data_IF_517577618247
#
_entry.id   IF_517577618247
#
_cell.length_a   1.000
_cell.length_b   1.000
_cell.length_c   1.000
_cell.angle_alpha   90.00
_cell.angle_beta   90.00
_cell.angle_gamma   90.00
#
_symmetry.space_group_name_H-M   'P 1'
#
loop_
_entity.id
_entity.type
_entity.pdbx_description
1 polymer ?
#
# COMPACT_ATOMS: atom_id res chain seq x y z
N UNK A 1 8.88 5.68 10.17
CA UNK A 1 10.72 5.88 10.89
C UNK A 1 9.81 6.89 12.04
N UNK A 2 9.23 7.67 12.04
CA UNK A 2 8.27 8.51 13.34
C UNK A 2 7.74 7.87 14.36
N UNK A 3 7.11 6.83 14.29
CA UNK A 3 6.16 5.81 15.27
C UNK A 3 7.34 5.16 16.13
N UNK A 4 8.41 4.67 15.61
CA UNK A 4 9.79 3.93 16.01
C UNK A 4 10.32 4.96 16.67
N UNK A 5 10.47 6.03 16.36
CA UNK A 5 10.99 7.28 16.88
C UNK A 5 10.34 7.94 18.40
N UNK A 6 9.13 7.76 18.50
CA UNK A 6 8.39 8.24 19.38
C UNK A 6 7.83 7.31 20.38
N UNK A 7 8.10 5.44 19.85
CA UNK A 7 8.29 4.32 20.79
C UNK A 7 9.48 4.51 21.51
N UNK A 8 10.38 4.75 21.09
CA UNK A 8 12.24 4.93 21.69
C UNK A 8 11.76 6.03 22.35
N UNK A 9 11.30 7.55 21.83
CA UNK A 9 10.73 8.66 22.95
C UNK A 9 10.40 8.26 24.02
N UNK A 10 8.90 7.75 24.19
CA UNK A 10 8.25 7.32 24.95
C UNK A 10 9.00 5.98 25.99
N UNK A 11 9.47 5.51 25.55
CA UNK A 11 10.74 4.39 26.46
C UNK A 11 12.20 4.85 26.79
N UNK A 12 12.35 6.14 26.61
CA UNK A 12 13.57 7.04 27.11
C UNK A 12 13.00 7.71 28.47
N UNK A 13 11.81 7.61 28.66
CA UNK A 13 10.64 8.64 30.06
C UNK A 13 10.96 7.82 30.92
N UNK A 14 12.12 7.08 31.63
CA UNK A 14 12.27 6.36 32.71
C UNK A 14 13.93 6.78 33.55
N UNK A 15 13.20 7.88 34.29
CA UNK A 15 14.05 8.57 35.31
C UNK A 15 15.41 7.98 35.56
N UNK A 16 15.66 6.39 35.88
CA UNK A 16 16.73 5.58 36.68
C UNK A 16 17.62 5.58 35.84
N UNK A 17 17.41 4.48 34.38
CA UNK A 17 18.20 4.22 34.00
C UNK A 17 17.85 3.85 32.03
N UNK A 18 17.79 5.03 31.56
CA UNK A 18 17.19 5.41 30.47
C UNK A 18 17.54 4.62 29.17
N UNK A 19 19.18 4.48 29.23
CA UNK A 19 19.87 3.74 28.33
C UNK A 19 19.69 2.21 28.54
N UNK A 20 19.77 1.73 29.82
CA UNK A 20 19.57 0.56 29.56
C UNK A 20 18.37 -0.31 29.80
N UNK A 21 17.69 0.45 29.87
CA UNK A 21 16.06 -0.45 29.03
C UNK A 21 15.97 -0.75 27.54
N UNK A 22 16.26 1.13 26.95
CA UNK A 22 16.83 0.83 26.06
C UNK A 22 17.42 -0.24 25.17
N UNK A 23 18.65 -0.37 25.37
CA UNK A 23 19.70 -1.33 25.20
C UNK A 23 19.21 -3.10 25.22
N UNK A 24 18.55 -2.96 26.34
CA UNK A 24 18.07 -4.75 26.49
C UNK A 24 16.97 -4.66 25.51
N UNK A 25 16.10 -3.48 25.07
CA UNK A 25 14.86 -3.72 24.15
C UNK A 25 15.41 -3.70 22.50
N UNK A 26 16.32 -3.14 22.74
CA UNK A 26 16.99 -3.46 21.12
C UNK A 26 17.69 -4.68 20.66
N UNK A 27 18.51 -4.89 21.88
CA UNK A 27 19.26 -6.62 21.87
C UNK A 27 17.83 -7.69 21.19
N UNK A 28 16.86 -7.42 22.61
CA UNK A 28 15.56 -8.05 22.23
C UNK A 28 14.63 -8.39 20.94
N UNK A 29 14.75 -7.28 20.26
CA UNK A 29 14.53 -7.05 19.28
C UNK A 29 14.91 -7.35 17.96
N UNK A 30 16.58 -6.96 18.12
CA UNK A 30 17.52 -7.57 17.08
C UNK A 30 17.44 -9.02 17.26
N UNK A 31 17.57 -9.88 18.08
CA UNK A 31 17.36 -11.32 18.55
C UNK A 31 16.06 -11.54 17.78
N UNK A 32 14.95 -11.35 17.85
CA UNK A 32 13.43 -11.17 17.58
C UNK A 32 13.41 -11.53 16.41
N UNK A 33 14.14 -10.44 15.46
CA UNK A 33 14.06 -10.31 13.83
C UNK A 33 15.49 -11.35 13.49
N UNK A 34 16.36 -11.43 13.82
CA UNK A 34 17.35 -12.55 13.22
C UNK A 34 16.60 -14.15 13.72
N UNK A 35 15.71 -14.15 14.78
CA UNK A 35 15.30 -15.36 14.84
C UNK A 35 13.94 -15.40 13.79
N UNK A 36 13.30 -14.40 13.33
CA UNK A 36 11.90 -14.48 12.46
C UNK A 36 12.98 -14.67 11.23
N UNK A 37 14.22 -13.67 10.52
CA UNK A 37 15.26 -14.08 9.45
C UNK A 37 15.57 -15.48 9.36
N UNK A 38 15.71 -16.26 10.49
CA UNK A 38 16.27 -17.68 10.31
C UNK A 38 15.49 -18.44 9.89
N UNK A 39 14.35 -18.64 10.69
CA UNK A 39 12.73 -19.58 10.23
C UNK A 39 11.61 -18.51 10.55
N UNK A 40 11.31 -18.70 9.38
CA UNK A 40 9.93 -17.48 9.39
C UNK A 40 8.71 -18.18 10.44
N UNK A 41 8.87 -19.65 10.52
CA UNK A 41 7.92 -20.49 11.76
C UNK A 41 7.75 -19.82 12.95
N UNK A 42 8.72 -19.15 13.30
CA UNK A 42 8.44 -18.21 15.06
C UNK A 42 7.58 -17.51 14.57
N UNK A 43 7.07 -16.95 13.52
CA UNK A 43 6.00 -15.75 13.52
C UNK A 43 4.66 -16.07 14.15
N UNK A 44 4.39 -15.18 14.82
CA UNK A 44 3.10 -15.22 15.34
C UNK A 44 2.08 -15.58 14.47
N UNK A 45 1.13 -16.72 15.04
CA UNK A 45 -0.19 -16.70 13.64
C UNK A 45 -1.15 -15.53 13.85
N UNK A 46 -0.98 -14.58 12.08
CA UNK A 46 -1.81 -13.65 12.21
C UNK A 46 -3.07 -13.58 13.01
N UNK A 47 -3.08 -12.46 13.82
CA UNK A 47 -4.70 -12.43 14.69
C UNK A 47 -5.72 -12.81 14.15
N UNK A 48 -6.19 -13.65 14.52
CA UNK A 48 -7.87 -14.25 14.05
C UNK A 48 -8.55 -12.92 12.90
N UNK A 49 -8.38 -13.15 12.07
CA UNK A 49 -9.15 -11.97 11.26
C UNK A 49 -10.67 -12.26 11.13
N UNK A 50 -11.33 -11.48 11.63
CA UNK A 50 -13.05 -11.56 11.11
C UNK A 50 -13.10 -11.76 10.28
N UNK A 51 -13.45 -12.78 9.73
CA UNK A 51 -14.18 -13.84 8.16
C UNK A 51 -14.54 -13.33 7.74
N UNK A 52 -15.86 -12.34 8.37
CA UNK A 52 -17.00 -11.30 7.89
C UNK A 52 -16.58 -10.36 7.30
N UNK A 53 -15.23 -10.06 7.57
CA UNK A 53 -15.16 -7.92 6.55
C UNK A 53 -13.86 -8.29 5.63
N UNK A 54 -13.04 -9.78 5.61
CA UNK A 54 -11.97 -10.06 5.05
C UNK A 54 -12.16 -10.92 3.72
N UNK A 55 -11.54 -10.58 2.77
CA UNK A 55 -11.89 -12.39 1.69
C UNK A 55 -10.33 -11.98 1.54
N UNK A 56 -10.54 -14.16 1.67
CA UNK A 56 -8.59 -14.64 1.17
C UNK A 56 -9.05 -14.47 -0.48
N UNK A 57 -7.82 -14.27 -1.21
CA UNK A 57 -7.61 -13.80 -1.83
C UNK A 57 -6.79 -15.67 -2.62
N UNK A 58 -6.15 -16.02 -1.57
CA UNK A 58 -5.10 -16.81 -1.33
C UNK A 58 -3.67 -16.32 -1.63
N UNK A 59 -2.76 -17.40 -1.73
CA UNK A 59 -1.50 -16.79 -1.59
C UNK A 59 -1.05 -15.90 -0.77
N UNK A 60 -1.19 -16.00 0.78
CA UNK A 60 -1.52 -14.72 1.83
C UNK A 60 -1.42 -13.68 1.17
N UNK A 61 -2.36 -13.57 0.66
CA UNK A 61 -3.13 -12.08 0.18
C UNK A 61 -4.65 -11.77 0.58
N UNK A 62 -4.97 -11.04 1.38
CA UNK A 62 -6.25 -10.93 1.58
C UNK A 62 -6.84 -9.70 1.68
N UNK A 63 -8.38 -9.42 1.07
CA UNK A 63 -8.59 -8.19 0.94
C UNK A 63 -9.20 -8.03 1.91
N UNK A 64 -9.27 -6.69 2.68
CA UNK A 64 -9.80 -5.91 4.09
C UNK A 64 -10.72 -5.01 3.92
N UNK A 65 -11.93 -4.89 4.63
CA UNK A 65 -12.98 -4.07 5.26
C UNK A 65 -11.44 -2.20 5.39
N UNK A 66 -12.24 -1.48 5.11
CA UNK A 66 -13.76 -0.64 3.95
C UNK A 66 -14.19 -1.79 2.83
N UNK A 67 -15.53 -2.19 2.86
CA UNK A 67 -15.87 -3.13 1.81
C UNK A 67 -17.37 -1.87 1.41
N UNK A 68 -17.70 -2.04 0.45
CA UNK A 68 -18.86 -0.85 -0.48
C UNK A 68 -19.27 -1.16 -1.97
N UNK A 69 -20.46 -1.17 -1.88
CA UNK A 69 -20.91 -1.23 -3.46
C UNK A 69 -20.99 0.05 -4.23
N UNK A 70 -19.92 0.15 -5.41
CA UNK A 70 -19.47 1.36 -6.20
C UNK A 70 -19.63 1.30 -7.64
N UNK A 71 -20.33 2.44 -8.40
CA UNK A 71 -20.39 2.06 -9.69
C UNK A 71 -19.13 2.91 -10.19
N UNK A 72 -18.29 1.85 -11.19
CA UNK A 72 -17.30 2.60 -11.57
C UNK A 72 -17.37 3.42 -12.28
N UNK A 73 -16.27 4.46 -12.26
CA UNK A 73 -15.91 5.53 -13.34
C UNK A 73 -15.52 5.15 -14.39
N UNK A 74 -15.82 6.07 -15.62
CA UNK A 74 -15.91 5.74 -17.06
C UNK A 74 -14.08 5.60 -16.96
N UNK A 75 -13.04 6.37 -16.82
CA UNK A 75 -11.77 5.80 -16.95
C UNK A 75 -11.73 4.36 -16.19
N UNK A 76 -11.61 4.05 -15.33
CA UNK A 76 -11.99 2.92 -14.25
C UNK A 76 -12.47 1.68 -15.29
N UNK A 77 -13.57 1.86 -15.97
CA UNK A 77 -14.35 1.17 -16.93
C UNK A 77 -13.81 0.72 -18.38
N UNK A 78 -13.24 1.77 -18.84
CA UNK A 78 -12.32 1.57 -19.90
C UNK A 78 -11.54 0.67 -20.06
N UNK A 79 -10.57 1.24 -18.76
CA UNK A 79 -8.98 0.33 -18.23
C UNK A 79 -9.42 -0.98 -18.36
N UNK A 80 -10.35 -1.10 -17.81
CA UNK A 80 -11.46 -2.66 -17.17
C UNK A 80 -11.59 -3.52 -18.59
N UNK A 81 -11.98 -2.99 -19.22
CA UNK A 81 -12.47 -3.65 -20.57
C UNK A 81 -11.20 -4.07 -21.25
N UNK A 82 -9.92 -3.26 -21.59
CA UNK A 82 -8.74 -3.09 -21.64
C UNK A 82 -8.03 -4.24 -21.74
N UNK A 83 -7.93 -4.25 -20.07
CA UNK A 83 -7.62 -5.68 -18.86
C UNK A 83 -8.20 -6.90 -19.58
N UNK A 84 -9.73 -6.55 -19.41
CA UNK A 84 -10.28 -7.88 -20.04
C UNK A 84 -10.44 -8.22 -21.41
N UNK A 85 -9.60 -7.25 -22.29
CA UNK A 85 -9.40 -8.15 -23.67
C UNK A 85 -8.13 -8.08 -23.75
N UNK A 86 -7.34 -7.83 -22.75
CA UNK A 86 -5.62 -8.20 -23.03
C UNK A 86 -5.37 -10.01 -22.35
N UNK A 87 -6.74 -9.98 -21.57
CA UNK A 87 -6.14 -11.24 -20.75
C UNK A 87 -7.81 -11.89 -21.24
N UNK A 88 -7.98 -12.04 -22.40
CA UNK A 88 -8.93 -13.02 -23.02
C UNK A 88 -9.92 -12.95 -21.90
N UNK A 89 -10.76 -12.56 -20.65
CA UNK A 89 -11.71 -12.10 -20.26
C UNK A 89 -13.14 -12.35 -20.75
N UNK A 90 -14.04 -13.39 -21.16
CA UNK A 90 -15.74 -13.29 -21.33
C UNK A 90 -16.24 -12.65 -20.02
N UNK A 91 -16.66 -11.64 -19.91
CA UNK A 91 -17.80 -10.75 -19.19
C UNK A 91 -18.83 -10.37 -19.78
N UNK A 92 -20.07 -10.60 -19.24
CA UNK A 92 -21.54 -11.42 -19.91
C UNK A 92 -21.99 -8.88 -19.69
N UNK A 93 -22.04 -8.87 -21.30
CA UNK A 93 -22.27 -7.41 -20.89
C UNK A 93 -23.92 -6.75 -20.27
N UNK A 94 -23.44 -6.57 -19.03
CA UNK A 94 -24.89 -6.55 -18.04
C UNK A 94 -24.80 -4.92 -18.47
N UNK A 95 -26.24 -4.83 -19.61
CA UNK A 95 -26.28 -3.69 -20.08
C UNK A 95 -25.85 -2.40 -20.90
N UNK A 96 -26.27 -2.21 -21.39
CA UNK A 96 -25.85 -0.53 -22.53
C UNK A 96 -25.53 0.70 -21.56
N UNK A 97 -25.40 0.18 -20.33
CA UNK A 97 -24.78 1.85 -19.62
C UNK A 97 -23.35 1.33 -19.36
N UNK A 98 -22.59 2.57 -19.67
CA UNK A 98 -21.25 3.04 -19.60
C UNK A 98 -20.21 2.48 -18.01
N UNK A 99 -21.27 2.35 -17.08
CA UNK A 99 -21.03 2.10 -15.78
C UNK A 99 -20.97 0.89 -14.90
N UNK A 100 -20.31 0.08 -14.86
CA UNK A 100 -20.16 -1.09 -14.27
C UNK A 100 -20.40 -1.32 -12.43
N UNK A 101 -21.02 -1.62 -12.20
CA UNK A 101 -21.38 -1.70 -10.49
C UNK A 101 -20.82 -2.94 -10.25
N UNK A 102 -19.21 -2.95 -8.99
CA UNK A 102 -18.39 -3.61 -8.72
C UNK A 102 -18.73 -3.61 -6.82
N UNK A 103 -18.24 -4.43 -6.11
CA UNK A 103 -18.01 -4.19 -4.90
C UNK A 103 -16.50 -3.96 -4.90
N UNK A 104 -15.81 -2.77 -3.96
CA UNK A 104 -14.62 -2.23 -3.97
C UNK A 104 -14.30 -2.90 -1.99
N UNK A 105 -12.46 -2.55 -2.03
CA UNK A 105 -12.29 -2.64 -1.10
C UNK A 105 -11.20 -1.34 -0.82
N UNK A 106 -11.62 -1.13 0.17
CA UNK A 106 -9.96 0.14 0.98
C UNK A 106 -8.90 -0.75 1.12
N UNK A 107 -8.54 -1.61 1.07
CA UNK A 107 -7.42 -2.42 1.89
C UNK A 107 -6.97 -3.92 1.46
N UNK A 108 -5.52 -3.86 1.20
CA UNK A 108 -5.06 -5.59 0.52
C UNK A 108 -3.49 -5.52 1.95
N UNK A 109 -4.00 -6.99 2.16
CA UNK A 109 -2.99 -7.54 2.88
C UNK A 109 -2.20 -8.04 1.93
N UNK A 110 -0.98 -7.66 2.06
CA UNK A 110 0.25 -8.62 1.25
C UNK A 110 0.60 -9.66 1.88
N UNK A 111 1.14 -10.62 1.46
CA UNK A 111 2.21 -11.89 1.90
C UNK A 111 3.47 -11.71 2.67
N UNK A 112 4.23 -10.16 2.62
CA UNK A 112 5.00 -9.79 3.57
C UNK A 112 4.20 -9.11 5.15
N UNK A 113 2.91 -8.78 4.89
CA UNK A 113 2.39 -8.42 6.15
C UNK A 113 1.79 -6.85 6.32
N UNK A 114 2.56 -6.44 4.86
CA UNK A 114 2.20 -5.15 4.68
C UNK A 114 0.49 -4.75 4.29
N UNK A 115 -0.15 -4.07 4.77
CA UNK A 115 -1.30 -3.49 4.26
C UNK A 115 -1.40 -2.28 3.63
N UNK A 116 -1.35 -2.83 2.29
CA UNK A 116 -1.92 -1.46 0.67
C UNK A 116 -3.12 -1.02 1.42
N UNK A 117 -3.13 0.12 1.24
CA UNK A 117 -4.06 1.14 1.34
C UNK A 117 -4.55 2.10 0.05
N UNK A 118 -5.71 2.27 -0.25
CA UNK A 118 -6.48 2.94 -1.27
C UNK A 118 -6.57 4.28 -1.24
N UNK A 119 -7.22 4.56 -2.48
CA UNK A 119 -7.15 6.38 -2.00
C UNK A 119 -8.65 6.41 -1.68
N UNK A 120 -9.80 6.03 -2.59
CA UNK A 120 -11.06 5.98 -1.96
C UNK A 120 -11.61 5.95 -0.45
N UNK A 121 -10.60 5.47 0.64
CA UNK A 121 -10.64 5.36 2.16
C UNK A 121 -9.66 6.39 2.54
N UNK A 122 -8.42 6.75 2.13
CA UNK A 122 -7.39 7.74 2.49
C UNK A 122 -7.38 9.12 2.18
N UNK A 123 -8.48 9.53 0.55
CA UNK A 123 -8.85 10.59 0.43
C UNK A 123 -9.85 11.24 1.48
N UNK A 124 -10.84 10.85 2.32
CA UNK A 124 -11.44 11.51 3.51
C UNK A 124 -10.97 11.91 4.75
N UNK A 125 -9.70 11.46 4.86
CA UNK A 125 -8.81 11.99 6.24
C UNK A 125 -7.92 12.87 5.49
N UNK A 126 -7.84 13.97 6.46
CA UNK A 126 -6.65 14.91 6.87
C UNK A 126 -5.53 15.16 6.48
N UNK A 127 -5.07 15.29 5.14
CA UNK A 127 -3.96 14.70 4.45
C UNK A 127 -2.53 15.08 4.98
N UNK A 128 -2.45 16.07 6.20
CA UNK A 128 -1.27 16.18 7.45
C UNK A 128 -0.74 14.65 8.17
N UNK A 129 -2.03 13.70 8.46
CA UNK A 129 -1.83 13.31 9.79
C UNK A 129 -1.79 11.60 8.71
N UNK A 130 -1.85 11.54 7.50
CA UNK A 130 -1.95 9.95 7.21
C UNK A 130 -0.57 9.84 6.60
N UNK A 131 0.02 8.78 7.42
CA UNK A 131 0.98 7.79 6.72
C UNK A 131 0.40 7.23 5.07
N UNK A 132 0.65 7.55 3.90
CA UNK A 132 -0.05 7.23 2.64
C UNK A 132 0.37 5.88 2.12
N UNK A 133 -0.61 5.04 2.51
CA UNK A 133 -0.28 3.82 2.74
C UNK A 133 -0.61 2.87 1.09
N UNK A 134 -0.80 3.52 -0.12
CA UNK A 134 -1.67 3.60 -1.34
C UNK A 134 -0.91 3.72 -2.39
N UNK A 135 0.22 3.79 -1.98
CA UNK A 135 1.85 2.88 -3.07
C UNK A 135 2.04 2.07 -3.37
N UNK A 136 2.23 1.60 -4.09
CA UNK A 136 2.63 0.26 -4.41
C UNK A 136 3.49 0.22 -5.56
N UNK A 137 4.49 -1.04 -5.62
CA UNK A 137 5.27 -1.47 -6.57
C UNK A 137 4.49 -3.72 -6.94
N UNK A 138 4.15 -2.94 -7.83
CA UNK A 138 3.89 -4.18 -8.68
C UNK A 138 4.73 -4.88 -9.38
N UNK A 139 4.68 -6.25 -9.18
CA UNK A 139 5.60 -7.74 -9.58
C UNK A 139 5.22 -7.25 -11.65
N UNK A 140 6.42 -6.04 -12.56
CA UNK A 140 6.42 -6.25 -13.78
C UNK A 140 7.84 -6.12 -14.36
N UNK A 141 7.59 -6.38 -15.69
CA UNK A 141 9.22 -6.15 -15.96
C UNK A 141 10.04 -4.83 -16.15
N UNK A 142 9.41 -3.89 -15.90
CA UNK A 142 10.09 -3.04 -15.94
C UNK A 142 9.77 -2.62 -14.17
N UNK A 143 10.98 -2.02 -13.41
CA UNK A 143 10.53 -0.60 -12.20
C UNK A 143 9.52 0.27 -12.25
N UNK A 144 8.29 -0.12 -12.36
CA UNK A 144 7.03 0.44 -11.76
C UNK A 144 6.56 0.70 -10.42
N UNK A 145 6.22 1.91 -10.15
CA UNK A 145 5.69 2.31 -9.03
C UNK A 145 4.19 2.49 -9.63
N UNK A 146 2.76 2.55 -8.79
CA UNK A 146 1.62 2.83 -8.78
C UNK A 146 0.72 3.47 -7.44
N UNK A 147 0.00 4.12 -8.06
CA UNK A 147 -1.17 4.67 -6.69
C UNK A 147 -2.14 4.00 -7.05
N UNK A 148 -2.88 3.24 -5.74
CA UNK A 148 -3.77 1.99 -5.63
C UNK A 148 -5.03 3.32 -5.29
N UNK A 149 -6.18 3.08 -6.28
CA UNK A 149 -7.45 3.97 -6.57
C UNK A 149 -8.38 3.38 -5.62
N UNK A 150 -8.86 2.08 -5.79
CA UNK A 150 -9.42 1.05 -5.18
C UNK A 150 -9.34 -0.32 -5.76
N UNK A 151 -9.26 -1.48 -4.75
CA UNK A 151 -9.41 -2.58 -5.11
C UNK A 151 -11.01 -3.06 -5.47
N UNK A 152 -11.32 -3.85 -6.18
CA UNK A 152 -12.35 -4.66 -6.42
C UNK A 152 -12.23 -5.69 -6.61
N UNK A 153 -13.71 -7.26 -7.09
CA UNK A 153 -13.89 -8.02 -7.26
C UNK A 153 -14.26 -8.05 -8.54
N UNK A 154 -14.20 -9.47 -8.98
CA UNK A 154 -14.98 -9.40 -10.44
C UNK A 154 -15.02 -11.05 -10.65
N UNK A 155 -16.06 -11.26 -11.40
CA UNK A 155 -15.99 -12.82 -11.83
C UNK A 155 -15.42 -12.78 -13.23
N UNK A 156 -14.82 -14.36 -13.70
CA UNK A 156 -14.77 -14.92 -14.82
C UNK A 156 -15.11 -16.54 -14.53
N UNK A 157 -15.96 -16.61 -15.36
CA UNK A 157 -16.49 -17.89 -15.16
C UNK A 157 -17.10 -17.97 -13.52
N UNK A 158 -16.52 -18.92 -13.28
CA UNK A 158 -17.17 -19.54 -11.68
C UNK A 158 -15.98 -18.94 -10.86
N UNK A 159 -14.68 -17.94 -10.94
CA UNK A 159 -13.86 -17.63 -10.48
C UNK A 159 -13.88 -16.33 -10.39
N UNK A 160 -13.88 -16.61 -9.05
CA UNK A 160 -13.44 -14.90 -8.20
C UNK A 160 -12.34 -14.27 -8.38
N UNK A 161 -11.91 -13.35 -8.95
CA UNK A 161 -10.77 -12.53 -8.77
C UNK A 161 -10.81 -11.22 -8.18
N UNK A 162 -9.63 -10.95 -7.70
CA UNK A 162 -9.37 -9.21 -6.86
C UNK A 162 -9.01 -8.71 -7.47
N UNK A 163 -9.04 -7.26 -8.39
CA UNK A 163 -8.02 -6.49 -9.04
C UNK A 163 -8.05 -5.15 -8.41
N UNK A 164 -6.86 -4.45 -9.14
CA UNK A 164 -6.74 -3.08 -8.22
C UNK A 164 -6.94 -2.32 -9.62
N UNK A 165 -7.63 -1.11 -9.22
CA UNK A 165 -7.48 0.35 -10.14
C UNK A 165 -6.47 0.89 -9.32
N UNK A 166 -5.31 1.05 -10.27
CA UNK A 166 -4.25 1.90 -10.29
C UNK A 166 -3.87 3.00 -11.25
N UNK A 167 -2.92 4.10 -10.71
CA UNK A 167 -2.46 5.20 -11.70
C UNK A 167 -1.11 4.85 -11.39
N UNK A 168 -0.35 4.93 -12.75
CA UNK A 168 1.30 4.26 -12.83
C UNK A 168 2.01 6.12 -12.24
N UNK A 169 2.91 5.64 -11.97
CA UNK A 169 3.84 6.40 -12.03
C UNK A 169 5.01 6.33 -13.26
N UNK A 170 5.41 7.05 -14.14
CA UNK A 170 6.43 6.97 -15.39
C UNK A 170 7.46 6.32 -14.55
N UNK A 171 8.03 5.96 -15.71
CA UNK A 171 9.51 5.04 -15.15
C UNK A 171 10.09 6.18 -14.30
N UNK A 172 11.74 6.28 -13.81
CA UNK A 172 12.48 6.70 -13.16
C UNK A 172 13.19 7.98 -14.00
N UNK A 173 13.18 9.23 -13.57
CA UNK A 173 14.07 9.56 -14.63
C UNK A 173 15.85 9.25 -14.72
N UNK A 174 15.77 9.05 -15.91
CA UNK A 174 17.60 8.62 -16.45
C UNK A 174 17.96 9.20 -15.98
N UNK A 175 18.41 10.70 -15.84
CA UNK A 175 19.64 11.48 -15.76
C UNK A 175 19.76 11.48 -14.28
N UNK A 176 18.63 11.32 -13.48
CA UNK A 176 18.30 11.47 -11.56
C UNK A 176 19.09 10.34 -11.43
N UNK A 177 18.64 9.00 -11.76
CA UNK A 177 19.49 7.51 -11.62
C UNK A 177 21.07 7.59 -11.47
N UNK A 178 21.42 8.59 -12.92
CA UNK A 178 22.22 8.24 -13.49
C UNK A 178 24.07 8.68 -12.43
N UNK A 179 23.00 10.16 -12.39
CA UNK A 179 23.81 10.98 -11.51
C UNK A 179 23.76 10.59 -10.63
N UNK A 180 22.47 9.88 -9.28
CA UNK A 180 22.52 8.96 -8.19
C UNK A 180 23.13 8.16 -8.10
N UNK A 181 23.74 7.14 -8.65
CA UNK A 181 24.33 6.22 -9.13
C UNK A 181 23.11 4.88 -8.97
N UNK A 182 21.84 5.32 -8.99
CA UNK A 182 20.52 4.40 -8.81
C UNK A 182 20.39 4.85 -7.43
N UNK A 183 20.63 5.41 -6.72
CA UNK A 183 20.13 5.63 -5.57
C UNK A 183 18.67 6.35 -5.11
N UNK A 184 18.29 7.40 -6.55
CA UNK A 184 17.50 7.79 -6.15
C UNK A 184 16.48 7.78 -7.18
N UNK A 185 15.25 7.22 -7.49
CA UNK A 185 14.20 6.88 -8.13
C UNK A 185 13.34 8.04 -8.12
N UNK A 186 13.25 9.27 -8.91
CA UNK A 186 12.25 10.07 -9.20
C UNK A 186 11.29 9.88 -10.56
N UNK A 187 10.07 10.05 -10.48
CA UNK A 187 9.14 9.18 -10.91
C UNK A 187 7.77 11.09 -11.40
N UNK A 188 7.38 10.93 -12.51
CA UNK A 188 5.95 11.79 -12.00
C UNK A 188 4.90 10.70 -12.45
N UNK A 189 4.03 11.12 -11.99
CA UNK A 189 2.47 10.79 -11.45
C UNK A 189 1.45 10.86 -12.94
N UNK A 190 1.52 9.68 -13.44
CA UNK A 190 0.90 9.70 -15.02
C UNK A 190 -1.12 9.53 -14.47
N UNK A 191 -2.06 10.08 -15.52
CA UNK A 191 -3.10 10.24 -15.26
C UNK A 191 -3.77 9.25 -15.65
N UNK A 192 -3.20 8.16 -16.62
CA UNK A 192 -3.75 7.37 -17.29
C UNK A 192 -4.15 5.99 -15.93
N UNK A 193 -5.49 5.25 -15.91
CA UNK A 193 -6.07 4.27 -14.89
C UNK A 193 -5.88 3.02 -15.50
N UNK A 194 -4.92 2.25 -15.04
CA UNK A 194 -5.20 1.11 -15.77
C UNK A 194 -5.50 -0.16 -14.19
N UNK A 195 -5.62 -1.64 -14.91
CA UNK A 195 -6.37 -2.46 -13.95
C UNK A 195 -5.14 -3.58 -14.07
N UNK A 196 -4.75 -4.02 -12.99
CA UNK A 196 -3.83 -5.23 -12.25
C UNK A 196 -4.04 -6.34 -11.86
N UNK A 197 -4.16 -7.05 -11.79
CA UNK A 197 -4.33 -8.09 -10.13
C UNK A 197 -3.87 -7.89 -9.15
N UNK A 198 -4.70 -8.03 -8.66
CA UNK A 198 -4.27 -7.23 -7.17
C UNK A 198 -2.86 -8.22 -6.16
N UNK A 199 -2.91 -9.53 -6.62
CA UNK A 199 -1.77 -10.49 -6.55
C UNK A 199 -0.31 -9.66 -6.60
N UNK A 200 -0.20 -8.97 -8.17
CA UNK A 200 0.84 -8.86 -8.48
C UNK A 200 1.81 -7.33 -7.98
N UNK A 201 0.47 -7.12 -6.44
CA UNK A 201 1.69 -6.17 -5.91
C UNK A 201 2.11 -6.89 -4.24
N UNK A 202 3.56 -6.56 -4.82
CA UNK A 202 4.97 -7.21 -3.42
C UNK A 202 5.03 -6.25 -2.76
N UNK A 203 5.03 -4.93 -2.56
CA UNK A 203 5.07 -4.02 -1.74
C UNK A 203 4.44 -2.73 -1.84
N UNK A 204 4.36 -2.09 -0.52
CA UNK A 204 3.81 -0.68 -0.09
C UNK A 204 5.12 0.47 -0.20
N UNK A 205 5.45 1.18 -1.21
CA UNK A 205 6.36 1.75 -1.12
C UNK A 205 5.75 3.34 -1.03
N UNK A 206 6.67 4.86 -0.41
CA UNK A 206 6.33 5.72 -0.51
C UNK A 206 6.64 6.35 -1.52
N UNK A 207 5.84 7.48 -1.72
CA UNK A 207 6.03 8.13 -3.22
C UNK A 207 5.94 9.50 -2.03
N UNK A 208 7.22 10.53 -2.22
CA UNK A 208 7.15 11.90 -1.78
C UNK A 208 7.77 12.59 -2.46
N UNK A 209 6.78 13.46 -2.34
CA UNK A 209 6.76 14.64 -3.30
C UNK A 209 8.29 15.48 -3.49
N UNK A 210 8.87 15.36 -4.96
CA UNK A 210 10.33 16.01 -4.70
C UNK A 210 10.04 16.98 -5.47
N UNK A 211 10.59 18.09 -5.05
CA UNK A 211 11.45 18.90 -5.83
C UNK A 211 12.62 19.27 -6.23
N UNK A 212 12.71 19.72 -7.56
CA UNK A 212 14.05 20.10 -8.08
C UNK A 212 14.95 21.13 -7.39
N UNK A 213 16.18 20.89 -7.18
CA UNK A 213 16.51 22.10 -6.71
C UNK A 213 16.62 23.58 -7.05
N UNK A 214 16.36 23.50 -8.34
CA UNK A 214 16.70 24.57 -9.42
C UNK A 214 15.14 25.81 -9.44
N UNK A 215 14.30 25.11 -8.98
CA UNK A 215 12.91 25.64 -8.67
C UNK A 215 12.73 26.31 -7.60
N UNK A 216 12.51 27.90 -8.04
CA UNK A 216 12.18 28.60 -6.62
C UNK A 216 11.30 27.91 -5.60
N UNK A 217 11.54 28.47 -4.61
CA UNK A 217 10.36 28.21 -3.37
C UNK A 217 9.06 29.41 -4.47
N UNK A 218 7.81 28.40 -4.42
CA UNK A 218 7.19 29.30 -4.42
C UNK A 218 5.62 28.03 -3.80
N UNK A 219 4.84 28.27 -2.83
CA UNK A 219 4.55 27.46 -1.96
C UNK A 219 2.60 26.56 -2.51
N UNK A 220 2.75 27.18 -4.22
CA UNK A 220 1.17 26.59 -4.71
C UNK A 220 1.36 25.99 -5.50
N UNK A 221 2.79 25.22 -5.85
CA UNK A 221 3.21 24.48 -6.92
C UNK A 221 3.75 23.03 -6.46
N UNK A 222 2.03 22.19 -6.87
CA UNK A 222 1.39 20.91 -6.81
C UNK A 222 2.93 20.24 -7.46
N UNK A 223 4.07 19.30 -6.42
CA UNK A 223 5.01 19.03 -7.09
C UNK A 223 4.08 17.92 -8.01
N UNK A 224 4.36 17.76 -9.54
CA UNK A 224 4.14 16.30 -10.10
C UNK A 224 5.04 15.04 -9.99
N UNK A 225 6.21 15.71 -9.44
CA UNK A 225 7.71 14.47 -9.55
C UNK A 225 7.73 14.29 -7.88
N UNK A 226 8.08 12.75 -7.69
CA UNK A 226 8.09 12.37 -6.49
C UNK A 226 9.29 11.00 -6.77
N UNK A 227 9.88 11.08 -5.44
CA UNK A 227 10.82 10.11 -5.27
C UNK A 227 10.24 8.89 -4.24
N UNK A 228 10.90 7.90 -4.54
CA UNK A 228 10.63 6.22 -4.21
C UNK A 228 11.02 6.38 -2.36
N UNK A 229 10.71 6.31 -1.94
CA UNK A 229 11.20 5.49 -0.26
C UNK A 229 10.40 3.72 -0.49
N UNK A 230 11.71 3.22 -0.42
CA UNK A 230 11.06 1.44 -0.44
C UNK A 230 11.03 1.26 1.08
N UNK A 231 10.55 0.83 1.91
CA UNK A 231 11.07 0.66 3.50
C UNK A 231 11.62 -0.63 3.74
N UNK A 232 12.43 -0.52 4.03
CA UNK A 232 13.31 -1.51 4.53
C UNK A 232 12.96 -2.51 6.06
N UNK A 233 12.08 -3.75 5.61
CA UNK A 233 11.26 -4.29 6.64
C UNK A 233 12.66 -4.50 7.81
N UNK A 234 12.66 -4.05 8.81
CA UNK A 234 12.40 -4.61 10.08
C UNK A 234 11.12 -5.14 10.59
N UNK A 235 11.24 -6.66 10.65
CA UNK A 235 9.77 -6.97 11.22
C UNK A 235 9.55 -6.24 12.73
N UNK A 236 9.16 -5.64 13.40
CA UNK A 236 8.78 -4.84 14.49
C UNK A 236 7.60 -5.77 15.13
N UNK A 237 8.08 -7.24 15.24
CA UNK A 237 6.66 -8.04 16.43
C UNK A 237 6.20 -7.07 17.21
N UNK A 238 4.57 -6.25 16.96
CA UNK A 238 4.39 -5.84 17.49
C UNK A 238 3.54 -6.35 19.48
N UNK A 239 4.21 -5.53 20.22
CA UNK A 239 4.12 -5.83 21.41
C UNK A 239 2.36 -4.95 21.50
N UNK A 240 1.27 -5.32 20.59
CA UNK A 240 0.54 -4.01 21.02
C UNK A 240 -0.27 -4.92 22.58
N UNK A 241 0.03 -4.00 23.37
CA UNK A 241 -0.76 -3.25 24.88
C UNK A 241 -2.21 -3.11 23.95
N UNK A 242 -3.24 -3.51 24.82
CA UNK A 242 -4.56 -2.85 24.50
C UNK A 242 -5.02 -1.62 24.22
N UNK A 243 -5.16 -0.85 23.55
CA UNK A 243 -6.61 0.02 23.95
C UNK A 243 -6.35 1.03 22.55
N UNK A 244 -7.74 1.34 21.91
CA UNK A 244 -8.09 1.96 21.44
C UNK A 244 -9.53 1.96 20.83
N UNK A 245 -10.57 0.94 21.27
CA UNK A 245 -11.82 0.96 20.87
C UNK A 245 -12.18 2.51 20.40
N UNK A 246 -12.23 2.87 19.07
CA UNK A 246 -12.92 3.55 18.36
C UNK A 246 -14.17 3.37 18.33
N UNK A 247 -14.80 4.37 19.20
CA UNK A 247 -16.35 4.04 19.36
C UNK A 247 -17.05 4.49 18.39
N UNK A 248 -17.97 3.56 17.32
CA UNK A 248 -18.64 3.49 16.50
C UNK A 248 -19.99 4.90 16.75
N UNK A 249 -20.02 5.65 16.32
CA UNK A 249 -21.18 5.93 15.62
C UNK A 249 -21.47 6.56 14.63
N UNK A 250 -22.73 6.35 13.76
CA UNK A 250 -23.66 6.54 12.89
C UNK A 250 -22.81 6.89 11.23
#
# INVERSE_FOLDING_TARGET
MERTIGNYERRIRLPADPYGNLNQEIIEQATTNALLAMDPSFRPPPKTQNQRLSIDIGSGYVSLHPRGTHLMDVSVTVAFREFCEANNWTFERQTDTDSLQVTRFARLRLPNGQEARSLWKEANRETDLVRRARNVKPLLTDLRYAEVLYYFTAMQGNTQFTLAAVMFYSNPDPDIQEESLGMLNVCTKEEDVQIIDAKWIVEVVGMIPFRRPEIPWNDEEDTSEYFVLEKLYSNVVRHDTEDEQDSENE
#
